data_IF_936062594597
#
_entry.id   IF_936062594597
#
_cell.length_a   1.000
_cell.length_b   1.000
_cell.length_c   1.000
_cell.angle_alpha   90.00
_cell.angle_beta   90.00
_cell.angle_gamma   90.00
#
_symmetry.space_group_name_H-M   'P 1'
#
loop_
_entity.id
_entity.type
_entity.pdbx_description
1 polymer ?
#
# COMPACT_ATOMS: atom_id res chain seq x y z
N UNK A 1 -2.36 -10.45 -14.19
CA UNK A 1 -1.80 -11.31 -14.97
C UNK A 1 -2.63 -12.93 -14.32
N UNK A 2 -3.32 -13.63 -15.08
CA UNK A 2 -3.82 -14.47 -14.62
C UNK A 2 -3.50 -15.60 -13.84
N UNK A 3 -3.98 -16.19 -13.09
CA UNK A 3 -3.29 -17.60 -12.22
C UNK A 3 -2.01 -18.44 -12.87
N UNK A 4 -0.78 -18.10 -12.30
CA UNK A 4 -0.26 -19.21 -13.11
C UNK A 4 -0.53 -20.60 -13.33
N UNK A 5 0.09 -21.29 -14.44
CA UNK A 5 -0.38 -22.72 -14.26
C UNK A 5 0.48 -23.41 -13.40
N UNK A 6 1.37 -23.85 -12.92
CA UNK A 6 1.92 -24.27 -12.42
C UNK A 6 2.42 -23.45 -11.04
N UNK A 7 2.04 -23.75 -9.97
CA UNK A 7 2.65 -23.23 -8.56
C UNK A 7 3.30 -23.70 -7.79
N UNK A 8 4.49 -23.27 -7.08
CA UNK A 8 5.61 -23.54 -6.45
C UNK A 8 4.44 -24.63 -5.10
N UNK A 9 5.07 -26.00 -5.26
CA UNK A 9 4.27 -26.79 -3.77
C UNK A 9 5.19 -26.22 -2.62
N UNK A 10 4.30 -26.45 -1.49
CA UNK A 10 4.92 -25.58 -0.25
C UNK A 10 4.33 -26.06 1.17
N UNK A 11 4.08 -25.35 2.07
CA UNK A 11 3.07 -25.16 3.02
C UNK A 11 2.11 -24.32 2.98
N UNK A 12 2.13 -23.51 1.84
CA UNK A 12 0.69 -22.71 2.01
C UNK A 12 -0.55 -23.72 1.82
N UNK A 13 -0.08 -25.04 0.95
CA UNK A 13 -1.21 -25.99 0.41
C UNK A 13 -1.63 -26.49 1.97
N UNK A 14 -0.92 -26.72 2.63
CA UNK A 14 -2.28 -26.73 4.36
C UNK A 14 -2.14 -26.05 4.68
N UNK A 15 -2.00 -24.52 5.22
CA UNK A 15 -1.95 -23.62 5.70
C UNK A 15 -3.63 -23.19 5.20
N UNK A 16 -3.22 -22.79 3.58
CA UNK A 16 -4.63 -21.74 3.30
C UNK A 16 -6.03 -22.88 3.44
N UNK A 17 -6.08 -23.91 3.89
CA UNK A 17 -7.26 -24.56 4.27
C UNK A 17 -7.88 -24.36 5.73
N UNK A 18 -6.53 -24.06 6.70
CA UNK A 18 -7.06 -23.77 7.91
C UNK A 18 -7.54 -22.34 7.70
N UNK A 19 -6.92 -20.89 6.94
CA UNK A 19 -7.54 -19.98 6.40
C UNK A 19 -9.10 -19.77 6.08
N UNK A 20 -9.76 -21.12 5.40
CA UNK A 20 -10.57 -21.45 4.43
C UNK A 20 -12.09 -21.95 5.81
N UNK A 21 -10.87 -22.78 6.56
CA UNK A 21 -12.06 -22.99 8.14
C UNK A 21 -12.50 -21.69 9.37
N UNK A 22 -11.29 -20.44 8.83
CA UNK A 22 -11.81 -19.39 9.92
C UNK A 22 -12.46 -18.47 8.84
N UNK A 23 -12.54 -18.29 8.01
CA UNK A 23 -13.58 -17.84 6.64
C UNK A 23 -14.78 -18.35 7.06
N UNK A 24 -15.13 -19.78 6.87
CA UNK A 24 -16.28 -20.54 7.12
C UNK A 24 -16.89 -20.12 8.86
N UNK A 25 -16.12 -19.80 9.58
CA UNK A 25 -16.76 -19.09 11.18
C UNK A 25 -17.29 -17.40 10.78
N UNK A 26 -16.24 -16.88 9.89
CA UNK A 26 -16.82 -15.22 9.47
C UNK A 26 -18.34 -15.30 8.87
N UNK A 27 -18.25 -16.47 8.12
CA UNK A 27 -19.44 -16.46 7.52
C UNK A 27 -20.68 -16.92 8.34
N UNK A 28 -20.61 -18.05 9.05
CA UNK A 28 -21.21 -18.97 10.11
C UNK A 28 -22.02 -17.77 11.04
N UNK A 29 -20.95 -17.18 12.31
CA UNK A 29 -21.29 -16.06 13.26
C UNK A 29 -21.43 -14.91 12.50
N UNK A 30 -20.88 -14.55 11.52
CA UNK A 30 -20.85 -13.00 10.53
C UNK A 30 -22.40 -12.54 9.89
N UNK A 31 -23.12 -13.87 9.97
CA UNK A 31 -24.66 -13.77 9.31
C UNK A 31 -24.21 -13.48 8.00
N UNK A 32 -23.16 -13.30 7.23
CA UNK A 32 -22.68 -13.19 5.71
C UNK A 32 -22.50 -14.30 4.77
N UNK A 33 -22.99 -14.81 3.94
CA UNK A 33 -22.80 -16.10 3.41
C UNK A 33 -21.67 -16.11 2.45
N UNK A 34 -21.37 -15.13 1.81
CA UNK A 34 -20.22 -14.98 1.72
C UNK A 34 -19.13 -13.77 2.27
N UNK A 35 -18.11 -13.49 3.21
CA UNK A 35 -17.28 -12.38 3.44
C UNK A 35 -16.59 -12.36 2.88
N UNK A 36 -16.02 -10.82 2.22
CA UNK A 36 -15.66 -10.27 1.57
C UNK A 36 -14.25 -10.29 2.44
N UNK A 37 -12.72 -10.86 1.42
CA UNK A 37 -11.75 -11.25 1.88
C UNK A 37 -10.74 -11.24 0.87
N UNK A 38 -9.90 -11.13 0.94
CA UNK A 38 -8.98 -10.97 -0.05
C UNK A 38 -7.55 -11.62 0.06
N UNK A 39 -6.70 -12.70 -0.19
CA UNK A 39 -5.78 -13.62 -0.20
C UNK A 39 -4.18 -12.62 -0.32
N UNK A 40 -3.54 -12.28 0.09
CA UNK A 40 -1.94 -11.19 -0.29
C UNK A 40 -0.95 -11.44 0.46
N UNK A 41 -0.02 -10.33 0.44
CA UNK A 41 1.14 -10.93 1.19
C UNK A 41 2.50 -11.33 0.22
N UNK A 42 3.08 -11.97 1.00
CA UNK A 42 4.35 -12.64 0.40
C UNK A 42 4.37 -13.45 -0.01
N UNK A 43 2.78 -14.85 0.20
CA UNK A 43 2.96 -16.23 -0.45
C UNK A 43 2.63 -15.60 -1.27
N UNK A 44 1.12 -14.73 -1.55
CA UNK A 44 0.71 -14.48 -3.60
C UNK A 44 1.80 -14.18 -3.92
N UNK A 45 2.33 -13.38 -3.74
CA UNK A 45 4.39 -13.07 -4.67
C UNK A 45 4.42 -14.19 -5.04
N UNK A 46 4.96 -15.53 -4.30
CA UNK A 46 5.27 -16.70 -4.31
C UNK A 46 4.51 -17.41 -5.32
N UNK A 47 3.26 -17.37 -5.12
CA UNK A 47 2.93 -18.16 -6.03
C UNK A 47 2.81 -17.65 -7.64
N UNK A 48 2.71 -16.10 -7.56
CA UNK A 48 2.48 -15.26 -9.11
C UNK A 48 4.25 -15.59 -9.91
N UNK A 49 5.03 -15.31 -8.94
CA UNK A 49 6.71 -14.86 -9.66
C UNK A 49 7.55 -16.20 -9.22
N UNK A 50 7.11 -17.19 -8.38
CA UNK A 50 8.13 -18.10 -7.83
C UNK A 50 9.20 -17.62 -7.29
N UNK A 51 9.23 -16.48 -6.70
CA UNK A 51 10.63 -15.77 -6.79
C UNK A 51 11.31 -16.46 -4.95
N UNK A 52 10.43 -16.17 -3.63
CA UNK A 52 11.24 -17.11 -2.95
C UNK A 52 9.93 -17.29 -2.14
N UNK A 53 10.65 -18.84 -0.91
CA UNK A 53 9.74 -19.21 -0.10
C UNK A 53 9.23 -18.10 0.59
N UNK A 54 7.76 -18.42 0.98
CA UNK A 54 6.93 -17.71 2.05
C UNK A 54 6.27 -18.75 2.79
N UNK A 55 5.99 -18.47 4.45
CA UNK A 55 5.05 -18.84 4.78
C UNK A 55 4.21 -18.63 5.81
N UNK A 56 3.86 -17.81 5.54
CA UNK A 56 2.56 -17.44 6.13
C UNK A 56 1.52 -16.94 5.48
N UNK A 57 0.07 -17.09 5.87
CA UNK A 57 -1.01 -16.59 4.99
C UNK A 57 -1.32 -15.37 5.25
N UNK A 58 -1.38 -14.32 4.68
CA UNK A 58 -2.29 -12.93 4.83
C UNK A 58 -3.62 -13.26 4.17
N UNK A 59 -4.16 -13.00 5.15
CA UNK A 59 -5.73 -12.54 4.56
C UNK A 59 -6.29 -10.87 5.10
N UNK A 60 -6.92 -10.45 4.25
CA UNK A 60 -7.21 -9.15 4.37
C UNK A 60 -8.39 -8.76 4.39
N UNK A 61 -9.21 -9.02 5.52
CA UNK A 61 -10.92 -8.23 5.86
C UNK A 61 -11.20 -6.94 5.43
N UNK A 62 -11.75 -6.42 4.75
CA UNK A 62 -12.18 -4.92 4.97
C UNK A 62 -12.80 -4.00 6.53
N UNK A 63 -13.91 -5.47 6.97
CA UNK A 63 -14.20 -4.53 8.21
C UNK A 63 -13.64 -5.43 9.20
N UNK A 64 -13.25 -4.55 10.32
CA UNK A 64 -12.52 -4.99 11.57
C UNK A 64 -13.12 -5.94 12.71
N UNK A 65 -14.51 -6.16 12.25
CA UNK A 65 -15.60 -6.53 13.35
C UNK A 65 -15.20 -8.21 12.83
N UNK A 66 -14.79 -8.34 11.80
CA UNK A 66 -14.68 -9.71 11.32
C UNK A 66 -13.66 -10.43 12.33
N UNK A 67 -12.41 -9.57 12.37
CA UNK A 67 -11.86 -10.26 13.53
C UNK A 67 -11.84 -11.04 14.81
N UNK A 68 -13.70 -10.33 14.94
CA UNK A 68 -13.90 -11.13 16.92
C UNK A 68 -14.32 -12.24 16.58
N UNK A 69 -14.72 -12.72 15.35
CA UNK A 69 -15.09 -14.35 14.99
C UNK A 69 -14.22 -15.36 15.23
N UNK A 70 -12.93 -14.64 14.53
CA UNK A 70 -11.68 -15.81 14.13
C UNK A 70 -10.61 -15.47 15.56
N UNK A 71 -10.81 -14.97 16.28
CA UNK A 71 -9.85 -14.62 17.47
C UNK A 71 -9.89 -15.42 18.80
N UNK A 72 -8.99 -15.98 18.85
CA UNK A 72 -8.80 -17.90 19.48
C UNK A 72 -9.83 -17.67 21.50
N UNK A 73 -9.50 -16.20 21.65
CA UNK A 73 -10.32 -16.05 22.24
C UNK A 73 -11.67 -15.76 22.97
N UNK A 74 -12.49 -15.64 21.53
CA UNK A 74 -13.82 -15.93 21.10
C UNK A 74 -14.20 -17.22 19.98
N UNK A 75 -13.32 -17.95 19.70
CA UNK A 75 -13.64 -18.81 18.99
C UNK A 75 -12.77 -19.94 19.36
N UNK A 76 -13.55 -20.88 19.74
CA UNK A 76 -13.19 -22.05 20.18
C UNK A 76 -12.45 -22.87 18.82
N UNK A 77 -12.59 -23.02 17.98
CA UNK A 77 -12.27 -23.16 16.09
C UNK A 77 -10.57 -22.69 15.96
N UNK A 78 -10.47 -21.09 16.44
CA UNK A 78 -9.62 -20.47 16.07
C UNK A 78 -8.23 -20.99 17.27
N UNK A 79 -8.94 -20.90 18.50
CA UNK A 79 -7.81 -21.84 19.47
C UNK A 79 -7.69 -23.04 18.98
N UNK A 80 -8.44 -24.17 18.71
CA UNK A 80 -8.22 -25.40 18.55
C UNK A 80 -7.12 -25.30 17.22
N UNK A 81 -7.01 -24.22 16.35
CA UNK A 81 -5.92 -24.68 15.02
C UNK A 81 -5.20 -24.16 15.23
N UNK A 82 -4.73 -22.96 16.77
CA UNK A 82 -3.75 -22.95 16.86
C UNK A 82 -2.83 -23.24 18.19
N UNK A 83 -3.35 -23.73 19.03
CA UNK A 83 -3.13 -24.35 20.52
C UNK A 83 -2.79 -23.41 21.34
N UNK A 84 -4.05 -22.31 21.63
CA UNK A 84 -3.94 -20.50 21.88
C UNK A 84 -2.83 -19.97 21.77
N UNK A 85 -1.55 -20.33 20.54
CA UNK A 85 -0.51 -19.77 20.00
C UNK A 85 -0.52 -18.57 18.82
N UNK A 86 -1.36 -17.55 19.75
CA UNK A 86 -1.58 -16.28 18.94
C UNK A 86 -1.56 -14.94 19.35
N UNK A 87 -1.32 -13.75 18.50
CA UNK A 87 -1.35 -12.66 18.34
C UNK A 87 -2.00 -11.71 17.92
N UNK A 88 -2.95 -11.26 18.97
CA UNK A 88 -4.21 -9.71 18.54
C UNK A 88 -3.67 -8.48 18.85
N UNK A 89 -4.28 -7.54 18.05
CA UNK A 89 -4.17 -6.22 18.20
C UNK A 89 -4.70 -5.21 17.40
N UNK A 90 -4.56 -4.54 17.48
CA UNK A 90 -6.05 -3.25 17.16
C UNK A 90 -5.79 -3.50 15.31
N UNK A 91 -6.85 -4.23 14.72
CA UNK A 91 -7.01 -4.59 13.20
C UNK A 91 -6.53 -5.85 13.03
N UNK A 92 -5.72 -6.63 13.83
CA UNK A 92 -5.04 -7.80 13.24
C UNK A 92 -5.24 -8.75 14.56
N UNK A 93 -5.41 -10.09 13.39
CA UNK A 93 -4.71 -11.70 14.30
C UNK A 93 -4.12 -12.54 13.71
N UNK A 94 -3.26 -13.09 14.38
CA UNK A 94 -1.86 -13.69 14.24
C UNK A 94 -2.32 -15.21 14.91
N UNK A 95 -2.47 -16.26 13.78
CA UNK A 95 -2.56 -17.59 14.50
C UNK A 95 -0.93 -17.98 14.06
N UNK A 96 -0.61 -18.60 15.61
CA UNK A 96 0.29 -19.90 15.47
C UNK A 96 0.67 -20.90 14.89
N UNK A 97 0.75 -21.54 13.86
CA UNK A 97 0.65 -22.98 13.87
C UNK A 97 1.86 -23.78 13.25
N UNK A 98 2.01 -25.13 13.54
CA UNK A 98 3.33 -26.27 13.28
C UNK A 98 4.15 -25.50 12.23
N UNK A 99 3.00 -25.12 11.44
CA UNK A 99 3.68 -25.33 9.71
C UNK A 99 3.63 -23.86 8.99
N UNK A 100 3.51 -23.14 10.20
CA UNK A 100 3.53 -21.54 9.69
C UNK A 100 2.40 -20.38 10.32
N UNK A 101 2.53 -19.70 9.75
CA UNK A 101 1.26 -18.65 10.58
C UNK A 101 0.33 -17.93 9.26
N UNK A 102 -0.99 -18.21 10.30
CA UNK A 102 -1.93 -17.37 9.27
C UNK A 102 -2.38 -16.01 9.97
N UNK A 103 -2.33 -14.44 9.13
CA UNK A 103 -2.46 -13.47 9.48
C UNK A 103 -4.00 -12.89 8.80
N UNK A 104 -4.98 -12.27 9.93
CA UNK A 104 -5.76 -12.12 9.18
C UNK A 104 -5.62 -10.35 9.54
N UNK A 105 -5.54 -9.49 8.52
CA UNK A 105 -5.58 -8.17 9.12
C UNK A 105 -6.69 -7.08 8.22
N UNK A 106 -7.23 -6.50 9.27
CA UNK A 106 -8.04 -5.39 9.24
C UNK A 106 -7.88 -4.60 8.06
N UNK A 107 -7.99 -4.57 6.67
CA UNK A 107 -7.57 -3.78 5.66
C UNK A 107 -8.73 -3.88 4.42
N UNK A 108 -8.77 -2.48 4.17
CA UNK A 108 -9.70 -2.63 2.84
C UNK A 108 -8.77 -2.80 2.01
N UNK A 109 -8.90 -2.39 0.22
CA UNK A 109 -8.18 -2.80 -0.42
C UNK A 109 -7.56 -1.16 -0.97
N UNK A 110 -6.77 -0.80 -1.40
CA UNK A 110 -6.05 0.32 -1.50
C UNK A 110 -6.42 0.66 -2.86
N UNK A 111 -6.76 0.00 -3.91
CA UNK A 111 -6.85 0.08 -5.11
C UNK A 111 -8.20 -0.39 -5.46
N UNK A 112 -8.98 -0.24 -6.74
CA UNK A 112 -10.23 0.03 -6.89
C UNK A 112 -9.88 -1.75 -7.52
N UNK A 113 -10.96 -2.44 -7.00
CA UNK A 113 -11.36 -4.09 -6.74
C UNK A 113 -10.81 -4.23 -8.50
N UNK A 114 -11.09 -4.16 -9.59
CA UNK A 114 -10.04 -4.79 -10.52
C UNK A 114 -8.78 -4.71 -10.81
N UNK A 115 -8.01 -3.62 -9.89
CA UNK A 115 -6.51 -3.98 -9.88
C UNK A 115 -6.08 -4.60 -8.47
N UNK A 116 -7.14 -4.42 -7.56
CA UNK A 116 -6.96 -4.78 -6.29
C UNK A 116 -6.53 -6.52 -5.96
N UNK A 117 -7.66 -7.13 -6.97
CA UNK A 117 -7.40 -9.07 -7.34
C UNK A 117 -7.93 -9.21 -7.94
N UNK A 118 -7.56 -10.61 -8.28
CA UNK A 118 -8.39 -11.23 -9.65
C UNK A 118 -8.49 -12.66 -8.72
N UNK A 119 -9.66 -13.42 -9.53
CA UNK A 119 -10.39 -14.59 -8.82
C UNK A 119 -9.32 -16.00 -9.24
N UNK A 120 -8.50 -17.06 -8.17
CA UNK A 120 -8.14 -17.83 -8.48
C UNK A 120 -8.48 -19.58 -7.98
N UNK A 121 -8.34 -20.49 -8.56
CA UNK A 121 -9.16 -21.78 -8.04
C UNK A 121 -7.60 -22.29 -6.67
N UNK A 122 -8.15 -22.17 -5.44
CA UNK A 122 -6.95 -22.92 -4.97
C UNK A 122 -7.52 -23.78 -3.57
N UNK A 123 -6.88 -25.31 -3.72
CA UNK A 123 -7.61 -25.73 -2.88
C UNK A 123 -8.44 -26.31 -2.93
N UNK A 124 -9.54 -26.00 -4.07
CA UNK A 124 -10.62 -26.50 -4.34
C UNK A 124 -11.59 -25.64 -3.93
N UNK A 125 -11.41 -24.22 -3.79
CA UNK A 125 -12.23 -22.88 -3.33
C UNK A 125 -11.72 -21.63 -4.69
N UNK A 126 -13.22 -20.91 -4.76
CA UNK A 126 -12.16 -19.85 -6.25
C UNK A 126 -12.45 -18.98 -4.73
N UNK A 127 -11.06 -18.05 -4.40
CA UNK A 127 -10.65 -17.28 -3.86
C UNK A 127 -10.01 -15.74 -4.50
N UNK A 128 -9.94 -14.52 -3.72
CA UNK A 128 -9.62 -13.51 -4.23
C UNK A 128 -8.11 -13.27 -3.94
N UNK A 129 -7.26 -13.52 -5.20
CA UNK A 129 -5.66 -13.04 -4.96
C UNK A 129 -5.29 -11.78 -5.13
N UNK A 130 -4.91 -11.55 -4.06
CA UNK A 130 -4.17 -9.77 -4.06
C UNK A 130 -3.57 -9.66 -5.64
N UNK A 131 -3.20 -8.46 -7.00
CA UNK A 131 -2.45 -8.35 -7.60
C UNK A 131 -1.09 -7.86 -6.90
N UNK A 132 0.31 -7.84 -7.92
CA UNK A 132 1.21 -7.57 -7.07
C UNK A 132 1.48 -5.94 -6.79
N UNK A 133 0.13 -5.02 -7.21
CA UNK A 133 -0.35 -3.82 -7.12
C UNK A 133 -0.44 -3.34 -6.09
N UNK A 134 -1.59 -4.35 -5.63
CA UNK A 134 -2.15 -4.28 -4.67
C UNK A 134 -1.47 -4.55 -3.53
N UNK A 135 -0.37 -5.60 -3.01
CA UNK A 135 0.42 -6.06 -2.08
C UNK A 135 1.73 -4.77 -2.12
N UNK A 136 2.18 -4.47 -2.86
CA UNK A 136 2.98 -3.33 -2.90
C UNK A 136 2.33 -1.65 -2.64
N UNK A 137 1.35 -2.06 -3.04
CA UNK A 137 0.56 -0.60 -2.10
C UNK A 137 0.39 -0.90 -0.77
N UNK A 138 -0.13 -1.94 -0.20
CA UNK A 138 -0.47 -1.85 1.18
C UNK A 138 0.83 -2.43 1.95
N UNK A 139 1.85 -2.39 1.00
CA UNK A 139 3.44 -2.78 1.99
C UNK A 139 3.81 -1.08 2.06
N UNK A 140 3.73 -0.19 0.93
CA UNK A 140 4.18 1.53 1.34
C UNK A 140 3.58 1.86 2.44
N UNK A 141 2.03 1.54 2.25
CA UNK A 141 1.01 2.22 3.13
C UNK A 141 1.29 1.97 4.44
N UNK A 142 1.34 0.79 4.79
CA UNK A 142 1.65 0.26 6.08
C UNK A 142 3.23 0.40 6.69
N UNK A 143 3.98 -0.16 6.04
CA UNK A 143 5.09 -0.03 6.80
C UNK A 143 6.49 0.18 5.61
N UNK A 144 6.02 1.00 4.54
CA UNK A 144 6.81 2.31 3.98
C UNK A 144 8.02 2.64 4.67
N UNK A 145 7.90 3.06 5.46
CA UNK A 145 8.85 3.40 6.57
C UNK A 145 10.24 2.37 7.12
N UNK A 146 9.96 1.39 6.91
CA UNK A 146 10.89 0.20 7.27
C UNK A 146 11.81 -0.24 6.55
N UNK A 147 11.43 -0.79 5.10
CA UNK A 147 12.23 -1.23 4.16
C UNK A 147 12.82 -2.18 4.37
N UNK A 148 12.36 -3.29 4.70
CA UNK A 148 12.37 -4.66 4.89
C UNK A 148 13.58 -5.66 4.16
N UNK A 149 14.51 -6.73 4.20
CA UNK A 149 15.20 -6.88 3.03
C UNK A 149 14.39 -8.11 2.45
N UNK A 150 13.12 -8.38 2.71
CA UNK A 150 11.98 -8.81 2.03
C UNK A 150 11.59 -8.06 1.12
N UNK A 151 11.14 -6.75 1.72
CA UNK A 151 10.65 -5.47 1.22
C UNK A 151 11.32 -5.43 -0.15
N UNK A 152 12.28 -4.89 0.14
CA UNK A 152 13.24 -5.09 -1.09
C UNK A 152 13.57 -5.86 -2.17
N UNK A 153 13.62 -7.67 -2.10
CA UNK A 153 13.57 -8.30 -2.72
C UNK A 153 12.09 -8.42 -3.58
N UNK A 154 10.95 -8.09 -2.86
CA UNK A 154 9.92 -8.44 -3.42
C UNK A 154 9.76 -7.12 -4.30
N UNK A 155 10.11 -5.90 -4.15
CA UNK A 155 10.09 -4.91 -4.63
C UNK A 155 10.79 -4.90 -6.23
N UNK A 156 12.26 -5.05 -5.78
CA UNK A 156 12.80 -5.55 -7.14
C UNK A 156 12.59 -6.58 -7.84
N UNK A 157 11.91 -7.42 -7.54
CA UNK A 157 11.05 -8.46 -8.38
C UNK A 157 10.14 -8.02 -9.13
N UNK A 158 9.20 -7.50 -8.84
CA UNK A 158 8.15 -6.48 -9.29
C UNK A 158 8.56 -5.73 -10.13
N UNK A 159 8.96 -4.94 -10.21
CA UNK A 159 10.20 -3.83 -11.13
C UNK A 159 10.70 -4.83 -12.19
N UNK A 160 11.32 -5.77 -12.13
CA UNK A 160 11.50 -6.32 -13.07
C UNK A 160 10.91 -7.89 -14.06
N UNK A 161 9.73 -7.91 -13.26
CA UNK A 161 9.10 -9.02 -13.84
C UNK A 161 7.40 -8.49 -14.02
N UNK A 162 7.35 -7.61 -13.49
CA UNK A 162 6.00 -7.12 -13.60
C UNK A 162 5.71 -5.59 -13.72
N UNK A 163 6.57 -4.77 -14.53
CA UNK A 163 6.66 -3.20 -14.59
C UNK A 163 5.64 -2.41 -14.38
N UNK A 164 4.53 -3.18 -14.93
CA UNK A 164 3.32 -2.41 -15.61
C UNK A 164 2.34 -2.34 -14.02
N UNK A 165 2.39 -3.09 -12.85
CA UNK A 165 1.67 -2.72 -11.89
C UNK A 165 2.34 -1.97 -10.80
N UNK A 166 3.44 -1.55 -11.11
CA UNK A 166 3.70 -0.22 -10.61
C UNK A 166 3.06 1.22 -10.96
N UNK A 167 3.10 1.58 -12.10
CA UNK A 167 1.83 2.85 -12.30
C UNK A 167 0.98 3.22 -10.70
N UNK A 168 0.30 2.00 -10.74
CA UNK A 168 -1.01 1.62 -9.82
C UNK A 168 -0.46 1.92 -8.37
N UNK A 169 0.72 0.92 -8.32
CA UNK A 169 0.94 1.31 -6.78
C UNK A 169 2.09 2.77 -6.31
N UNK A 170 2.58 3.08 -7.13
CA UNK A 170 3.88 4.17 -6.84
C UNK A 170 3.02 5.44 -6.35
N UNK A 171 2.31 5.56 -6.07
CA UNK A 171 1.33 6.59 -5.36
C UNK A 171 1.30 6.63 -4.11
N UNK A 172 1.62 5.63 -3.55
CA UNK A 172 1.95 4.94 -2.14
C UNK A 172 3.63 4.90 -1.66
N UNK A 173 3.99 5.25 -2.33
CA UNK A 173 5.93 5.13 -2.65
C UNK A 173 5.99 6.49 -1.77
N UNK A 174 5.65 7.42 -2.45
CA UNK A 174 6.12 9.24 -2.26
C UNK A 174 6.19 9.45 -1.33
N UNK A 175 4.88 8.74 0.00
CA UNK A 175 5.11 9.01 1.07
C UNK A 175 6.58 9.03 1.88
N UNK A 176 7.30 8.04 1.51
CA UNK A 176 8.44 7.54 2.06
C UNK A 176 9.83 7.23 1.30
N UNK A 177 9.93 8.12 0.00
CA UNK A 177 10.36 7.94 -1.08
C UNK A 177 11.41 8.16 -0.72
N UNK A 178 11.70 9.50 -0.17
CA UNK A 178 13.02 10.00 0.06
C UNK A 178 13.70 9.36 1.09
N UNK A 179 13.08 9.25 2.26
CA UNK A 179 13.77 7.93 2.93
C UNK A 179 14.15 6.69 2.99
N UNK A 180 13.13 6.13 2.30
CA UNK A 180 13.58 5.00 1.73
C UNK A 180 14.91 4.37 0.91
N UNK A 181 14.61 6.18 -0.16
CA UNK A 181 16.31 6.33 -0.95
C UNK A 181 17.57 6.45 -0.17
N UNK A 182 17.25 6.83 0.74
CA UNK A 182 18.59 7.24 1.56
C UNK A 182 18.78 6.14 2.60
N UNK A 183 17.80 5.32 3.27
CA UNK A 183 18.42 3.78 3.67
C UNK A 183 18.83 2.94 2.96
N UNK A 184 18.81 2.94 1.51
CA UNK A 184 19.55 2.06 0.75
C UNK A 184 20.76 2.42 0.06
N UNK A 185 21.05 3.88 0.20
CA UNK A 185 22.35 4.22 0.04
C UNK A 185 23.87 4.14 1.03
N UNK A 186 22.89 3.66 2.58
CA UNK A 186 24.06 3.12 3.31
C UNK A 186 22.95 1.60 4.41
N UNK A 187 23.00 0.72 3.53
CA UNK A 187 22.30 -0.15 4.27
C UNK A 187 22.65 -0.89 5.18
N UNK A 188 21.88 -0.99 6.34
CA UNK A 188 22.36 -1.69 7.71
C UNK A 188 22.92 -3.08 7.17
N UNK A 189 23.82 -3.41 8.03
CA UNK A 189 24.80 -4.73 7.55
C UNK A 189 23.51 -6.03 8.15
N UNK A 190 22.98 -6.15 9.24
CA UNK A 190 21.45 -7.00 9.47
C UNK A 190 20.63 -6.97 8.33
N UNK A 191 20.59 -6.17 7.29
CA UNK A 191 19.62 -5.92 5.93
C UNK A 191 20.38 -6.80 4.93
N UNK A 192 21.28 -7.01 5.08
CA UNK A 192 22.36 -7.21 3.89
C UNK A 192 22.51 -8.96 4.43
N UNK A 193 22.46 -9.59 6.09
CA UNK A 193 22.46 -11.07 6.38
C UNK A 193 21.56 -11.16 6.46
N UNK A 194 19.92 -10.50 6.25
CA UNK A 194 18.52 -10.98 6.41
C UNK A 194 18.37 -10.99 4.89
N UNK A 195 18.79 -10.38 3.83
CA UNK A 195 18.99 -10.64 2.34
C UNK A 195 19.39 -11.96 2.34
N UNK A 196 20.55 -12.15 2.49
CA UNK A 196 21.43 -13.51 2.23
C UNK A 196 20.71 -14.75 2.90
N UNK A 197 20.09 -14.86 3.94
CA UNK A 197 19.13 -15.65 4.41
C UNK A 197 18.03 -16.09 3.89
N UNK A 198 17.79 -15.11 2.98
CA UNK A 198 15.94 -15.65 2.21
C UNK A 198 16.33 -16.67 1.21
N UNK A 199 15.22 -17.71 1.20
CA UNK A 199 15.42 -18.70 0.46
C UNK A 199 14.52 -18.38 -0.88
N UNK A 200 15.46 -18.43 -1.72
CA UNK A 200 15.22 -18.25 -3.10
C UNK A 200 14.77 -19.10 -4.27
N UNK A 201 13.91 -18.65 -4.84
CA UNK A 201 13.73 -19.55 -6.39
C UNK A 201 14.04 -19.51 -7.14
N UNK A 202 13.33 -19.55 -8.32
CA UNK A 202 13.39 -18.75 -9.75
C UNK A 202 14.11 -17.72 -9.80
N UNK A 203 14.06 -16.64 -8.85
CA UNK A 203 14.49 -15.16 -9.09
C UNK A 203 15.69 -15.25 -7.74
N UNK A 204 16.94 -14.56 -7.89
CA UNK A 204 18.04 -14.66 -7.39
C UNK A 204 19.20 -13.87 -7.62
N UNK A 205 18.72 -12.89 -7.27
CA UNK A 205 19.45 -11.55 -7.26
C UNK A 205 20.32 -11.55 -6.21
N UNK A 206 21.52 -10.80 -6.52
CA UNK A 206 22.15 -10.32 -5.05
C UNK A 206 21.98 -9.03 -4.97
N UNK A 207 22.36 -8.79 -3.33
CA UNK A 207 21.99 -7.89 -2.99
C UNK A 207 22.04 -6.53 -3.16
N UNK A 208 22.96 -5.99 -3.91
CA UNK A 208 23.24 -5.44 -4.64
C UNK A 208 22.75 -4.86 -5.75
N UNK A 209 22.23 -6.07 -6.57
CA UNK A 209 21.55 -5.56 -7.68
C UNK A 209 20.14 -5.37 -7.42
N UNK A 210 19.54 -5.87 -6.46
CA UNK A 210 18.13 -5.76 -5.84
C UNK A 210 17.70 -4.59 -5.69
N UNK A 211 19.14 -3.72 -4.76
CA UNK A 211 19.60 -2.43 -4.42
C UNK A 211 19.24 -1.28 -5.71
N UNK A 212 20.40 -2.06 -6.43
CA UNK A 212 20.44 -1.10 -7.70
C UNK A 212 19.02 -0.88 -8.10
N UNK A 213 18.42 -1.90 -8.66
CA UNK A 213 17.04 -1.86 -9.57
C UNK A 213 16.10 -0.89 -8.38
N UNK A 214 16.23 -1.45 -7.04
CA UNK A 214 14.95 -0.27 -6.48
C UNK A 214 15.41 1.14 -6.42
N UNK A 215 16.60 1.64 -6.07
CA UNK A 215 17.27 2.75 -6.03
C UNK A 215 16.58 3.19 -6.98
N UNK A 216 16.81 2.60 -8.48
CA UNK A 216 16.75 3.65 -10.23
C UNK A 216 15.86 3.91 -10.14
N UNK A 217 14.52 2.47 -9.82
CA UNK A 217 13.32 3.11 -9.82
C UNK A 217 12.74 4.08 -9.24
N UNK A 218 13.43 4.13 -7.82
CA UNK A 218 13.23 4.96 -6.60
C UNK A 218 13.83 6.42 -7.30
N UNK A 219 14.81 6.67 -7.74
CA UNK A 219 15.23 8.01 -8.61
C UNK A 219 13.82 8.23 -9.82
N UNK A 220 13.72 7.41 -10.49
CA UNK A 220 13.03 8.13 -11.32
C UNK A 220 11.41 8.70 -10.60
N UNK A 221 10.95 8.13 -9.63
CA UNK A 221 9.79 8.34 -8.90
C UNK A 221 10.40 10.24 -8.54
N UNK A 222 11.54 10.10 -7.85
CA UNK A 222 12.03 11.65 -7.33
C UNK A 222 11.85 12.54 -8.91
N UNK A 223 12.90 11.81 -9.67
CA UNK A 223 12.71 12.70 -10.95
C UNK A 223 11.11 13.40 -11.27
N UNK A 224 10.38 12.67 -11.56
CA UNK A 224 8.76 12.81 -12.07
C UNK A 224 8.50 13.77 -11.03
N UNK A 225 8.94 13.43 -9.08
CA UNK A 225 8.08 14.38 -8.64
C UNK A 225 8.80 16.04 -8.77
N UNK A 226 9.73 16.02 -8.81
CA UNK A 226 10.84 17.64 -9.34
C UNK A 226 10.45 18.06 -10.47
N UNK A 227 10.18 17.30 -12.06
CA UNK A 227 9.29 18.08 -12.81
C UNK A 227 7.90 18.55 -12.71
N UNK A 228 7.32 17.31 -12.26
CA UNK A 228 5.63 17.68 -11.57
C UNK A 228 5.88 19.23 -10.57
N UNK A 229 6.82 19.26 -9.94
CA UNK A 229 6.82 20.45 -8.85
C UNK A 229 7.03 22.01 -9.72
N UNK A 230 8.37 21.69 -10.73
CA UNK A 230 8.59 22.72 -12.23
C UNK A 230 7.09 23.03 -12.80
N UNK A 231 6.85 22.31 -13.48
CA UNK A 231 5.35 22.27 -14.22
C UNK A 231 4.17 22.85 -13.14
N UNK A 232 4.03 22.93 -12.43
CA UNK A 232 3.19 23.85 -10.84
C UNK A 232 3.08 25.03 -11.27
N UNK A 233 5.39 25.62 -10.88
CA UNK A 233 5.61 26.69 -10.36
C UNK A 233 5.18 27.14 -12.31
N UNK A 234 5.65 26.71 -13.19
CA UNK A 234 5.61 27.17 -14.30
C UNK A 234 3.99 27.82 -14.48
N UNK A 235 3.20 27.14 -14.02
CA UNK A 235 1.58 27.47 -14.22
C UNK A 235 1.21 28.75 -13.69
N UNK A 236 1.98 28.82 -12.14
CA UNK A 236 1.57 29.49 -11.52
C UNK A 236 2.20 31.52 -12.19
N UNK A 237 3.45 31.12 -12.63
CA UNK A 237 4.11 32.03 -13.61
C UNK A 237 3.70 33.26 -15.01
N UNK A 238 3.20 31.82 -15.46
CA UNK A 238 2.28 31.83 -16.97
C UNK A 238 1.35 32.65 -16.62
N UNK A 239 0.95 32.54 -15.27
CA UNK A 239 -0.97 33.00 -15.44
C UNK A 239 -0.95 34.16 -14.41
N UNK A 240 0.28 35.04 -14.03
CA UNK A 240 0.31 36.19 -13.40
C UNK A 240 -0.16 36.17 -11.35
N UNK A 241 0.20 34.73 -11.61
CA UNK A 241 -0.32 34.04 -10.11
C UNK A 241 1.35 34.51 -9.53
N UNK A 242 1.58 34.88 -7.61
CA UNK A 242 2.29 34.91 -6.95
C UNK A 242 2.95 33.47 -6.24
N UNK A 243 3.73 32.77 -6.57
CA UNK A 243 3.79 31.79 -5.56
C UNK A 243 4.45 31.81 -4.10
N UNK A 244 3.33 31.28 -3.39
CA UNK A 244 3.09 31.09 -2.03
C UNK A 244 4.17 30.04 -1.56
N UNK A 245 5.50 29.77 -1.02
CA UNK A 245 5.71 28.50 -0.45
C UNK A 245 4.93 27.67 0.96
N UNK A 246 5.21 26.17 0.71
CA UNK A 246 4.14 25.56 1.28
C UNK A 246 5.11 25.48 2.56
N UNK A 247 4.26 25.82 4.11
CA UNK A 247 4.32 25.08 4.92
C UNK A 247 3.65 23.94 5.37
N UNK A 248 4.81 23.10 5.32
CA UNK A 248 4.17 21.45 5.17
C UNK A 248 3.86 21.01 6.73
N UNK A 249 4.67 22.21 7.36
CA UNK A 249 4.27 21.44 9.35
C UNK A 249 3.04 22.10 9.71
N UNK A 250 2.61 23.70 9.62
CA UNK A 250 1.55 24.01 9.78
C UNK A 250 0.92 24.67 9.40
N UNK A 251 0.74 24.96 7.87
CA UNK A 251 0.18 25.53 6.75
C UNK A 251 -1.31 25.27 6.89
N UNK A 252 -1.96 26.64 6.51
CA UNK A 252 -3.57 26.21 6.20
C UNK A 252 -3.58 26.79 4.94
N UNK A 253 -4.44 26.57 4.25
CA UNK A 253 -4.70 26.95 2.87
C UNK A 253 -6.11 27.02 2.59
N UNK A 254 -6.69 27.84 1.97
CA UNK A 254 -8.05 27.64 1.56
C UNK A 254 -8.19 28.81 0.09
N UNK A 255 -9.37 27.76 -1.06
CA UNK A 255 -9.45 28.18 -2.32
C UNK A 255 -9.57 27.33 -3.42
N UNK A 256 -9.98 27.33 -4.39
CA UNK A 256 -10.13 26.63 -5.70
C UNK A 256 -9.10 25.90 -6.35
N UNK A 257 -8.94 24.94 -6.33
CA UNK A 257 -7.67 24.42 -7.32
C UNK A 257 -8.39 24.34 -8.56
N UNK A 258 -6.83 25.44 -9.15
CA UNK A 258 -6.65 26.14 -10.64
C UNK A 258 -6.09 25.36 -11.04
N UNK A 259 -5.49 24.28 -10.90
CA UNK A 259 -4.24 23.79 -11.67
C UNK A 259 -3.79 22.10 -11.46
N UNK A 260 -3.87 21.08 -12.30
CA UNK A 260 -3.19 19.59 -11.82
C UNK A 260 -2.36 19.36 -12.90
N UNK A 261 -1.04 18.68 -12.05
CA UNK A 261 -0.10 18.54 -12.80
C UNK A 261 0.01 16.79 -12.20
N UNK A 262 1.15 15.65 -12.31
CA UNK A 262 1.53 14.60 -12.62
C UNK A 262 1.58 14.05 -10.89
N UNK A 263 1.77 15.25 -9.87
CA UNK A 263 2.13 15.10 -8.85
C UNK A 263 1.80 16.09 -7.87
N UNK A 264 1.66 17.13 -8.43
CA UNK A 264 1.45 18.80 -7.55
C UNK A 264 -0.40 19.12 -8.21
N UNK A 265 -1.22 19.48 -7.07
CA UNK A 265 -2.13 20.56 -7.62
C UNK A 265 -1.92 21.84 -6.94
N UNK A 266 -1.93 22.79 -7.72
CA UNK A 266 -2.10 23.98 -7.02
C UNK A 266 -3.53 24.74 -7.16
N UNK A 267 -3.16 25.29 -5.98
CA UNK A 267 -4.45 25.95 -5.12
C UNK A 267 -3.88 27.51 -5.46
N UNK A 268 -5.31 28.35 -5.76
CA UNK A 268 -5.12 29.56 -5.47
C UNK A 268 -5.67 30.03 -3.80
N UNK A 269 -5.03 30.65 -3.71
CA UNK A 269 -5.52 30.72 -1.79
C UNK A 269 -5.35 32.51 -1.77
N UNK A 270 -6.09 33.00 -2.81
CA UNK A 270 -6.65 34.61 -2.76
C UNK A 270 -5.01 35.67 -3.24
N UNK A 271 -5.93 37.26 -3.14
CA UNK A 271 -5.11 38.08 -4.03
C UNK A 271 -3.41 37.40 -4.92
N UNK A 272 -3.79 37.05 -5.71
CA UNK A 272 -3.43 36.27 -6.78
C UNK A 272 -2.31 35.56 -6.23
N UNK A 273 -2.14 35.12 -5.13
CA UNK A 273 -1.35 34.08 -4.38
C UNK A 273 -1.82 32.48 -4.93
N UNK A 274 -0.71 32.02 -5.17
CA UNK A 274 -1.20 30.05 -5.39
C UNK A 274 0.17 29.24 -4.57
N UNK A 275 -0.45 28.70 -4.06
CA UNK A 275 0.29 27.19 -3.99
C UNK A 275 0.55 26.09 -4.65
N UNK A 276 1.53 25.08 -4.46
CA UNK A 276 1.56 24.27 -5.19
C UNK A 276 1.49 22.88 -4.18
N UNK A 277 0.92 21.83 -4.07
CA UNK A 277 0.76 20.80 -3.10
C UNK A 277 1.39 19.23 -3.32
N UNK A 278 2.33 18.89 -2.91
CA UNK A 278 2.21 17.23 -3.37
C UNK A 278 1.13 16.60 -3.37
N UNK A 279 1.22 15.81 -4.39
CA UNK A 279 -0.65 14.75 -3.79
C UNK A 279 -0.39 13.55 -2.80
N UNK A 280 1.35 13.42 -2.58
CA UNK A 280 0.92 12.65 -1.48
C UNK A 280 0.94 12.81 -0.12
N UNK A 281 1.32 14.15 0.07
CA UNK A 281 0.90 15.19 1.44
C UNK A 281 -0.29 14.57 1.78
N UNK A 282 -1.61 14.68 0.98
CA UNK A 282 -2.68 15.31 1.03
C UNK A 282 -3.51 13.82 1.22
N UNK A 283 -2.76 12.99 1.17
CA UNK A 283 -3.80 11.09 1.30
C UNK A 283 -4.82 11.35 0.56
N UNK A 284 -4.42 11.75 -0.58
CA UNK A 284 -6.12 11.66 -1.00
C UNK A 284 -5.63 10.83 -2.97
N UNK A 285 -6.67 9.76 -2.49
CA UNK A 285 -6.79 8.78 -4.09
C UNK A 285 -6.91 9.84 -5.29
N UNK A 286 -6.40 9.28 -6.35
CA UNK A 286 -6.37 10.02 -7.67
C UNK A 286 -7.43 10.43 -8.26
N UNK A 287 -8.13 11.51 -8.36
CA UNK A 287 -9.14 11.70 -8.95
C UNK A 287 -10.66 12.17 -8.02
N UNK A 288 -9.90 12.27 -6.50
CA UNK A 288 -11.15 12.67 -5.70
C UNK A 288 -11.50 14.18 -5.96
N UNK A 289 -10.41 14.88 -5.42
CA UNK A 289 -10.72 16.42 -6.26
C UNK A 289 -10.46 16.96 -7.58
N UNK A 290 -11.50 17.36 -8.26
CA UNK A 290 -10.70 18.17 -9.61
C UNK A 290 -10.70 19.70 -9.41
N UNK A 291 -9.98 19.68 -10.50
CA UNK A 291 -9.96 21.45 -10.79
C UNK A 291 -11.73 22.06 -11.05
N UNK A 292 -11.52 23.18 -10.10
CA UNK A 292 -12.68 23.67 -9.79
C UNK A 292 -13.04 23.24 -8.13
N UNK A 293 -12.64 22.92 -7.32
CA UNK A 293 -13.29 21.95 -6.30
C UNK A 293 -12.31 23.37 -5.49
N UNK A 294 -13.39 24.15 -4.39
CA UNK A 294 -12.62 25.12 -3.39
C UNK A 294 -12.41 23.65 -1.89
N UNK A 295 -11.40 23.66 -1.74
CA UNK A 295 -10.77 23.21 -0.62
C UNK A 295 -10.00 23.69 0.74
N UNK A 296 -10.28 23.20 1.43
CA UNK A 296 -9.35 23.28 2.73
C UNK A 296 -8.18 22.40 3.26
N UNK A 297 -7.08 22.94 2.93
CA UNK A 297 -5.79 21.79 2.52
C UNK A 297 -4.84 22.41 4.31
N UNK A 298 -4.93 21.13 5.55
CA UNK A 298 -4.55 21.84 6.36
C UNK A 298 -3.29 20.90 6.61
N UNK A 299 -1.72 21.38 7.16
CA UNK A 299 -0.67 20.38 7.50
C UNK A 299 -0.74 20.20 8.57
N UNK A 300 0.01 19.42 8.97
CA UNK A 300 0.48 19.07 10.34
C UNK A 300 1.63 17.67 10.16
N UNK A 301 2.64 18.18 10.56
CA UNK A 301 4.08 17.54 10.07
C UNK A 301 4.11 16.44 8.80
N UNK A 302 4.32 17.55 7.90
CA UNK A 302 4.28 16.71 6.89
C UNK A 302 2.86 16.29 5.58
N UNK A 303 2.10 15.44 6.59
CA UNK A 303 0.90 15.08 6.24
C UNK A 303 -0.34 16.39 6.07
N UNK A 304 -1.23 16.43 5.57
CA UNK A 304 -2.30 17.22 5.19
C UNK A 304 -3.87 16.31 5.21
N UNK A 305 -4.63 17.06 6.01
CA UNK A 305 -6.38 16.77 5.74
C UNK A 305 -6.46 17.64 5.08
N UNK A 306 -7.83 17.31 3.86
CA UNK A 306 -8.58 17.97 3.00
C UNK A 306 -9.46 17.89 3.33
N UNK A 307 -10.67 19.06 3.54
CA UNK A 307 -12.02 18.84 3.63
C UNK A 307 -12.45 19.73 2.43
N UNK A 308 -13.63 19.57 2.03
CA UNK A 308 -14.41 20.91 0.95
C UNK A 308 -14.91 21.62 1.56
N UNK A 309 -14.42 23.10 0.99
CA UNK A 309 -14.82 24.03 1.40
C UNK A 309 -16.43 24.06 1.37
N UNK A 310 -16.68 24.79 2.63
CA UNK A 310 -18.75 24.98 2.84
C UNK A 310 -18.31 26.54 1.92
N UNK A 311 -19.87 26.14 1.31
CA UNK A 311 -20.68 27.40 0.23
C UNK A 311 -20.47 28.75 1.21
N UNK A 312 -20.53 28.97 2.53
CA UNK A 312 -21.14 29.93 3.19
C UNK A 312 -19.54 30.86 3.28
N UNK A 313 -18.75 29.78 3.33
CA UNK A 313 -17.29 30.70 3.29
C UNK A 313 -16.53 32.00 2.66
N UNK A 314 -17.09 31.91 1.42
CA UNK A 314 -16.44 31.98 0.06
C UNK A 314 -17.04 33.85 0.13
N UNK A 315 -18.30 33.97 0.61
CA UNK A 315 -19.12 34.80 0.42
C UNK A 315 -18.54 36.47 1.54
N UNK A 316 -17.70 35.85 2.53
CA UNK A 316 -17.50 37.11 3.88
C UNK A 316 -15.73 37.60 3.67
N UNK A 317 -15.45 37.41 2.36
CA UNK A 317 -13.83 37.64 1.71
C UNK A 317 -13.15 38.15 0.71
N UNK A 318 -14.22 38.70 -0.16
CA UNK A 318 -13.98 39.31 -1.37
C UNK A 318 -13.84 40.72 -0.51
#
# INVERSE_FOLDING_TARGET
>A
MSQPENLPSGLWEKLLPNAFVLMDEISTHGGVSNPFFTFGGGTVLMLRHNHRLSKDIDIFVPDPQSLGFITPRLSDVADALCDSQYVEGNGFVKLQMDLGEVDFVASSNLLPDALAFETWELCGRSIRVETAAEIIAKKMYHRGNQGTARDIFDLAMVIEREPEALPHAQGFMYRFLDRMSDSLKSPPEAMKQRFAALETLAYTPTFDQAVGVVQSFLANLQTLRERSAKEASAFIRSNGLIGHSLDATKGEYFGPIVHETARHIVQEIGRSEAVAHDRAALSVQPGQHRAGSALTIRYRNGGATVTAAQRSTLANRR
#
